data_IF_408002724309
#
_entry.id   IF_408002724309
#
_cell.length_a   1.000
_cell.length_b   1.000
_cell.length_c   1.000
_cell.angle_alpha   90.00
_cell.angle_beta   90.00
_cell.angle_gamma   90.00
#
_symmetry.space_group_name_H-M   'P 1'
#
loop_
_entity.id
_entity.type
_entity.pdbx_description
1 polymer ?
#
# COMPACT_ATOMS: atom_id res chain seq x y z
N UNK A 1 -4.19 -16.17 5.26
CA UNK A 1 -2.50 -16.26 5.22
C UNK A 1 -2.00 -14.69 4.39
N UNK A 2 -1.24 -14.18 5.15
CA UNK A 2 -1.08 -12.66 4.75
C UNK A 2 0.17 -12.95 3.53
N UNK A 3 -0.10 -12.06 2.58
CA UNK A 3 1.26 -12.58 1.25
C UNK A 3 2.16 -11.51 1.74
N UNK A 4 3.63 -11.47 1.85
CA UNK A 4 4.50 -10.34 1.79
C UNK A 4 5.40 -10.51 0.87
N UNK A 5 5.89 -9.15 0.21
CA UNK A 5 6.59 -9.01 -0.74
C UNK A 5 7.74 -7.93 -0.30
N UNK A 6 9.04 -8.44 -0.41
CA UNK A 6 9.74 -7.14 -0.19
C UNK A 6 10.31 -6.83 -1.83
N UNK A 7 10.11 -4.84 -1.52
CA UNK A 7 9.88 -3.91 -2.26
C UNK A 7 11.03 -2.76 -2.41
N UNK A 8 11.55 -2.46 -3.58
CA UNK A 8 12.30 -1.43 -3.26
C UNK A 8 11.58 -0.15 -3.03
N UNK A 9 12.76 0.98 -2.24
CA UNK A 9 12.16 1.97 -1.68
C UNK A 9 13.11 2.72 -2.54
N UNK A 10 12.35 3.95 -3.82
CA UNK A 10 13.18 4.57 -4.40
C UNK A 10 14.11 5.50 -4.25
N UNK A 11 15.16 6.33 -4.24
CA UNK A 11 15.64 7.12 -3.81
C UNK A 11 14.88 8.56 -3.45
N UNK A 12 13.87 8.92 -4.14
CA UNK A 12 13.06 9.97 -3.23
C UNK A 12 12.15 9.45 -2.48
N UNK A 13 12.09 8.41 -1.96
CA UNK A 13 11.67 7.75 -0.51
C UNK A 13 9.79 7.37 -0.73
N UNK A 14 9.76 6.70 -2.21
CA UNK A 14 8.51 6.30 -2.41
C UNK A 14 8.79 4.70 -2.98
N UNK A 15 7.07 4.28 -2.16
CA UNK A 15 7.36 2.58 -2.50
C UNK A 15 6.18 2.54 -3.26
N UNK A 16 6.93 1.66 -4.52
CA UNK A 16 5.96 0.97 -5.90
C UNK A 16 5.59 -0.64 -5.46
N UNK A 17 4.03 -0.13 -5.40
CA UNK A 17 2.94 -1.26 -5.03
C UNK A 17 2.80 -2.08 -6.20
N UNK A 18 3.32 -3.44 -6.32
CA UNK A 18 3.02 -4.55 -7.24
C UNK A 18 1.82 -4.24 -7.68
N UNK A 19 1.31 -4.27 -9.28
CA UNK A 19 -0.11 -4.36 -9.73
C UNK A 19 -0.83 -5.42 -9.44
N UNK A 20 -0.26 -6.73 -8.48
CA UNK A 20 -0.88 -7.73 -8.25
C UNK A 20 -1.87 -6.96 -7.12
N UNK A 21 -1.21 -6.41 -6.23
CA UNK A 21 -1.91 -6.05 -5.37
C UNK A 21 -3.12 -4.94 -5.83
N UNK A 22 -2.79 -4.07 -6.14
CA UNK A 22 -3.75 -2.94 -7.59
C UNK A 22 -4.83 -4.00 -7.55
N UNK A 23 -5.24 -4.56 -8.45
CA UNK A 23 -6.09 -5.52 -8.78
C UNK A 23 -7.20 -5.57 -7.72
N UNK A 24 -6.68 -6.09 -7.18
CA UNK A 24 -7.38 -6.49 -5.25
C UNK A 24 -8.14 -5.29 -4.69
N UNK A 25 -7.89 -4.25 -4.84
CA UNK A 25 -7.65 -3.29 -3.84
C UNK A 25 -9.04 -2.04 -4.86
N UNK A 26 -9.27 -2.64 -6.14
CA UNK A 26 -10.75 -1.49 -6.59
C UNK A 26 -10.19 -0.09 -7.06
N UNK A 27 -9.06 0.07 -6.52
CA UNK A 27 -9.05 1.61 -6.83
C UNK A 27 -7.68 1.96 -6.83
N UNK A 28 -7.20 3.40 -6.69
CA UNK A 28 -6.15 3.87 -7.11
C UNK A 28 -5.64 4.85 -6.01
N UNK A 29 -6.45 5.20 -4.67
CA UNK A 29 -6.73 6.09 -4.01
C UNK A 29 -6.50 5.55 -2.39
N UNK A 30 -5.82 6.05 -1.45
CA UNK A 30 -5.60 5.08 -0.28
C UNK A 30 -5.54 6.04 0.59
N UNK A 31 -5.97 5.68 2.07
CA UNK A 31 -5.56 6.69 3.48
C UNK A 31 -4.03 5.74 3.46
N UNK A 32 -3.56 7.03 3.95
CA UNK A 32 -2.29 6.72 4.26
C UNK A 32 -2.19 6.77 6.15
N UNK A 33 -1.90 5.23 7.07
CA UNK A 33 -2.00 5.83 8.30
C UNK A 33 -0.30 4.89 8.71
N UNK A 34 -0.15 5.10 10.25
CA UNK A 34 0.85 4.72 10.91
C UNK A 34 0.33 3.92 12.19
N UNK A 35 0.71 2.88 12.29
CA UNK A 35 0.03 2.00 13.16
C UNK A 35 0.85 1.42 14.54
N UNK A 36 0.88 1.30 15.43
CA UNK A 36 1.32 1.36 17.06
C UNK A 36 2.54 1.12 16.67
N UNK A 37 2.81 -0.23 16.12
CA UNK A 37 4.18 -0.80 16.01
C UNK A 37 4.88 -0.27 14.57
N UNK A 38 4.48 1.14 14.10
CA UNK A 38 4.94 2.07 13.37
C UNK A 38 5.26 1.55 11.74
N UNK A 39 4.09 0.76 11.57
CA UNK A 39 3.78 -0.05 10.07
C UNK A 39 2.80 1.04 9.11
N UNK A 40 3.49 1.31 8.11
CA UNK A 40 2.44 2.02 7.25
C UNK A 40 1.43 0.80 6.51
N UNK A 41 0.02 1.51 6.97
CA UNK A 41 -0.94 1.20 6.42
C UNK A 41 -1.74 1.83 5.54
N UNK A 42 -2.02 1.13 4.04
CA UNK A 42 -2.67 1.74 2.96
C UNK A 42 -3.85 0.93 3.24
N UNK A 43 -5.08 2.25 3.42
CA UNK A 43 -6.62 1.80 2.73
C UNK A 43 -7.19 2.18 2.05
N UNK A 44 -7.63 1.75 1.00
CA UNK A 44 -8.70 1.85 0.09
C UNK A 44 -9.71 3.04 0.44
N UNK A 45 -9.95 3.89 -0.38
CA UNK A 45 -10.96 5.10 -0.36
C UNK A 45 -12.01 4.75 -1.12
N UNK A 46 -12.99 4.45 -0.81
CA UNK A 46 -14.21 4.12 -1.51
C UNK A 46 -14.75 5.37 -2.51
N UNK A 47 -14.31 5.13 -3.69
CA UNK A 47 -14.96 6.15 -4.87
C UNK A 47 -16.57 5.93 -5.32
N UNK A 48 -17.46 6.89 -4.41
CA UNK A 48 -18.98 7.10 -4.49
C UNK A 48 -19.08 6.75 -6.27
#
# INVERSE_FOLDING_TARGET
MSEKKVVQVTEDGRVIIPHEFTELLGGNTFDIHIDEEGRLILRPVPLH
#
